data_IF_612685090317
#
_entry.id   IF_612685090317
#
_cell.length_a   1.000
_cell.length_b   1.000
_cell.length_c   1.000
_cell.angle_alpha   90.00
_cell.angle_beta   90.00
_cell.angle_gamma   90.00
#
_symmetry.space_group_name_H-M   'P 1'
#
loop_
_entity.id
_entity.type
_entity.pdbx_description
1 polymer ?
#
# COMPACT_ATOMS: atom_id res chain seq x y z
N UNK A 1 -55.28 54.47 -34.94
CA UNK A 1 -55.69 55.23 -34.82
C UNK A 1 -54.89 56.09 -34.30
N UNK A 2 -53.49 57.16 -35.21
CA UNK A 2 -52.50 57.47 -34.68
C UNK A 2 -51.20 57.07 -34.22
N UNK A 3 -50.48 57.78 -35.55
CA UNK A 3 -49.13 57.69 -35.94
C UNK A 3 -48.59 58.99 -35.64
N UNK A 4 -47.15 59.11 -35.02
CA UNK A 4 -46.06 60.27 -34.91
C UNK A 4 -44.78 59.40 -34.76
N UNK A 5 -44.37 59.29 -35.29
CA UNK A 5 -43.38 60.32 -36.45
C UNK A 5 -41.99 61.22 -35.14
N UNK A 6 -40.73 61.03 -35.51
CA UNK A 6 -39.83 61.50 -35.30
C UNK A 6 -38.12 60.78 -35.15
N UNK A 7 -37.59 61.52 -36.71
CA UNK A 7 -36.29 61.43 -36.61
C UNK A 7 -35.39 61.07 -35.97
N UNK A 8 -34.11 60.74 -36.49
CA UNK A 8 -33.12 60.17 -36.50
C UNK A 8 -31.61 61.10 -36.14
N UNK A 9 -31.02 60.90 -34.98
CA UNK A 9 -29.62 61.97 -35.21
C UNK A 9 -28.73 60.79 -34.36
N UNK A 10 -27.95 60.41 -35.55
CA UNK A 10 -26.53 58.93 -35.45
C UNK A 10 -25.47 60.06 -34.43
N UNK A 11 -25.41 59.76 -33.71
CA UNK A 11 -23.97 60.58 -33.34
C UNK A 11 -22.84 59.22 -32.85
N UNK A 12 -21.83 58.86 -33.74
CA UNK A 12 -20.95 57.86 -33.41
C UNK A 12 -20.03 57.70 -32.12
N UNK A 13 -20.12 57.45 -31.30
CA UNK A 13 -19.35 57.09 -30.10
C UNK A 13 -18.22 55.84 -30.49
N UNK A 14 -17.04 56.45 -30.94
CA UNK A 14 -15.37 55.36 -30.97
C UNK A 14 -15.39 55.14 -29.51
N UNK A 15 -15.66 53.64 -29.45
CA UNK A 15 -15.63 53.27 -28.02
C UNK A 15 -14.43 52.52 -28.57
N UNK A 16 -13.27 52.83 -27.58
CA UNK A 16 -12.16 52.20 -27.99
C UNK A 16 -11.77 50.86 -26.63
N UNK A 17 -12.49 49.68 -26.80
CA UNK A 17 -12.94 48.82 -25.85
C UNK A 17 -11.12 48.05 -25.46
N UNK A 18 -10.34 48.75 -24.42
CA UNK A 18 -9.89 47.85 -23.88
C UNK A 18 -9.72 46.36 -23.46
N UNK A 19 -10.15 45.35 -23.88
CA UNK A 19 -10.08 43.65 -24.01
C UNK A 19 -9.17 43.76 -22.55
N UNK A 20 -9.63 43.47 -21.58
CA UNK A 20 -8.19 42.36 -20.71
C UNK A 20 -7.97 41.41 -21.33
N UNK A 21 -6.89 40.99 -21.92
CA UNK A 21 -6.40 40.15 -22.19
C UNK A 21 -6.28 38.70 -21.14
N UNK A 22 -7.14 38.74 -20.02
CA UNK A 22 -6.58 37.74 -19.26
C UNK A 22 -6.55 36.14 -19.61
N UNK A 23 -4.99 35.99 -20.06
CA UNK A 23 -4.46 35.14 -20.45
C UNK A 23 -4.39 34.75 -18.47
N UNK A 24 -5.32 33.30 -18.40
CA UNK A 24 -5.19 32.62 -17.43
C UNK A 24 -4.11 31.53 -17.60
N UNK A 25 -2.52 31.85 -17.36
CA UNK A 25 -1.76 31.07 -17.87
C UNK A 25 -2.24 30.09 -15.64
N UNK A 26 -2.26 28.97 -16.26
CA UNK A 26 -1.96 27.79 -15.61
C UNK A 26 -0.83 28.04 -14.61
N UNK A 27 -0.41 29.09 -14.57
CA UNK A 27 1.26 29.02 -13.49
C UNK A 27 1.21 27.51 -12.77
N UNK A 28 2.21 26.96 -13.31
CA UNK A 28 2.40 25.86 -12.20
C UNK A 28 3.24 26.74 -11.12
N UNK A 29 2.37 26.29 -9.37
CA UNK A 29 2.43 26.92 -8.04
C UNK A 29 4.51 27.03 -8.35
N UNK A 30 4.78 27.77 -7.72
CA UNK A 30 6.70 28.85 -7.82
C UNK A 30 6.37 27.18 -6.49
N UNK A 31 7.70 26.66 -6.76
CA UNK A 31 7.94 25.48 -5.40
C UNK A 31 8.33 26.15 -3.95
N UNK A 32 7.89 25.58 -3.20
CA UNK A 32 8.09 26.93 -1.86
C UNK A 32 9.81 27.08 -1.62
N UNK A 33 10.50 27.92 -1.37
CA UNK A 33 11.86 28.78 -0.64
C UNK A 33 11.98 28.25 0.30
N UNK A 34 13.39 27.59 0.57
CA UNK A 34 14.25 27.36 2.09
C UNK A 34 13.87 28.69 3.20
N UNK A 35 13.44 29.88 2.83
CA UNK A 35 13.01 31.01 3.53
C UNK A 35 11.66 30.53 3.89
N UNK A 36 11.04 30.33 3.14
CA UNK A 36 9.29 29.86 3.63
C UNK A 36 9.66 29.09 4.50
N UNK A 37 10.10 27.64 4.39
CA UNK A 37 10.79 26.71 5.25
C UNK A 37 11.19 27.03 6.18
N UNK A 38 12.07 27.65 6.70
CA UNK A 38 12.75 28.25 8.14
C UNK A 38 11.87 29.09 8.40
N UNK A 39 10.83 30.21 8.02
CA UNK A 39 9.98 30.96 8.50
C UNK A 39 8.61 29.96 9.33
N UNK A 40 8.81 28.94 8.59
CA UNK A 40 7.36 27.75 8.90
C UNK A 40 7.74 26.85 9.86
N UNK A 41 9.46 27.22 10.04
CA UNK A 41 9.69 25.53 11.08
C UNK A 41 10.47 26.94 12.18
N UNK A 42 10.45 27.95 12.06
CA UNK A 42 10.54 28.47 13.07
C UNK A 42 9.46 29.78 13.99
N UNK A 43 8.16 29.34 13.40
CA UNK A 43 6.60 29.72 13.63
C UNK A 43 6.36 28.54 14.57
N UNK A 44 6.02 29.09 15.97
CA UNK A 44 5.42 28.40 16.60
C UNK A 44 4.07 27.62 16.31
N UNK A 45 3.81 26.52 16.68
CA UNK A 45 3.10 25.68 15.78
C UNK A 45 2.88 24.34 16.07
N UNK A 46 1.54 24.24 16.32
CA UNK A 46 1.13 22.20 16.63
C UNK A 46 0.26 21.73 15.56
N UNK A 47 0.92 20.59 15.48
CA UNK A 47 0.54 19.68 14.31
C UNK A 47 -0.22 18.58 14.95
N UNK A 48 -1.61 17.79 14.24
CA UNK A 48 -2.05 16.75 14.99
C UNK A 48 -1.51 15.17 13.23
N UNK A 49 -0.80 14.24 13.84
CA UNK A 49 -0.54 13.50 13.32
C UNK A 49 -1.59 11.72 13.52
N UNK A 50 -2.49 11.30 13.00
CA UNK A 50 -2.64 10.30 12.78
C UNK A 50 -1.96 9.03 12.49
N UNK A 51 -1.65 8.10 13.16
CA UNK A 51 -0.90 7.38 12.73
C UNK A 51 -1.26 6.40 13.23
N UNK A 52 -0.82 4.61 12.90
CA UNK A 52 -0.83 3.41 13.51
C UNK A 52 0.01 2.64 13.70
N UNK A 53 1.61 3.40 13.63
CA UNK A 53 3.06 2.97 14.23
C UNK A 53 2.69 3.05 15.31
N UNK A 54 3.03 1.87 16.04
CA UNK A 54 3.47 1.68 17.87
C UNK A 54 4.64 2.43 17.74
N UNK A 55 4.79 3.68 18.83
CA UNK A 55 5.83 4.45 19.30
C UNK A 55 6.62 5.21 18.42
N UNK A 56 5.69 5.58 17.49
CA UNK A 56 6.00 6.50 16.56
C UNK A 56 6.44 7.99 17.03
N UNK A 57 6.29 8.22 18.46
CA UNK A 57 6.95 9.24 19.59
C UNK A 57 8.61 9.40 19.01
N UNK A 58 8.83 8.18 19.05
CA UNK A 58 10.00 8.46 19.10
C UNK A 58 11.03 9.05 17.56
N UNK A 59 9.81 8.85 16.47
CA UNK A 59 10.84 9.67 15.02
C UNK A 59 10.19 11.11 15.43
N UNK A 60 8.94 11.07 16.10
CA UNK A 60 8.26 12.72 16.21
C UNK A 60 9.40 13.63 17.05
N UNK A 61 9.61 12.41 18.29
CA UNK A 61 10.48 13.33 19.53
C UNK A 61 12.25 13.89 18.65
N UNK A 62 12.43 12.96 17.79
CA UNK A 62 14.05 13.97 16.52
C UNK A 62 13.43 14.83 15.50
N UNK A 63 12.11 15.06 14.92
CA UNK A 63 11.84 15.96 14.48
C UNK A 63 11.81 17.27 15.60
N UNK A 64 11.05 17.01 16.74
CA UNK A 64 11.07 18.11 17.74
C UNK A 64 12.39 18.64 18.14
N UNK A 65 13.05 17.82 18.26
CA UNK A 65 13.92 17.78 18.68
C UNK A 65 15.37 18.73 17.96
N UNK A 66 14.84 18.72 16.25
CA UNK A 66 15.43 19.59 15.24
C UNK A 66 14.67 20.53 15.15
N UNK A 67 13.55 20.80 15.41
CA UNK A 67 12.25 21.93 15.16
C UNK A 67 12.07 22.30 16.64
N UNK A 68 12.22 23.02 16.92
CA UNK A 68 11.59 22.86 19.28
C UNK A 68 10.48 23.97 19.03
N UNK A 69 10.13 25.09 17.87
CA UNK A 69 9.17 25.50 17.65
C UNK A 69 7.83 24.72 16.97
N UNK A 70 8.11 23.95 16.77
CA UNK A 70 6.86 22.86 16.61
C UNK A 70 6.49 21.92 17.23
N UNK A 71 5.23 21.49 18.06
CA UNK A 71 5.10 20.45 18.62
C UNK A 71 3.62 19.50 17.74
N UNK A 72 4.00 18.31 18.20
CA UNK A 72 2.94 17.12 17.16
C UNK A 72 1.99 16.67 18.50
N UNK A 73 0.88 16.82 18.06
CA UNK A 73 0.61 15.68 18.87
C UNK A 73 0.08 14.79 18.28
N UNK A 74 0.89 13.11 18.34
CA UNK A 74 -0.07 11.71 17.70
C UNK A 74 -0.92 11.24 18.29
N UNK A 75 -2.23 11.12 17.75
CA UNK A 75 -3.23 10.41 17.18
C UNK A 75 -2.75 9.07 16.73
N UNK A 76 -2.89 8.23 18.11
CA UNK A 76 -2.60 6.56 17.59
C UNK A 76 -4.19 6.42 17.04
N UNK A 77 -3.87 5.79 15.95
CA UNK A 77 -5.33 5.04 15.55
C UNK A 77 -5.29 3.65 14.97
N UNK A 78 -6.13 2.49 15.50
CA UNK A 78 -6.04 1.29 14.96
C UNK A 78 -6.27 1.14 13.37
N UNK A 79 -5.15 0.99 12.43
CA UNK A 79 -4.87 1.30 11.16
C UNK A 79 -6.16 0.46 10.47
N UNK A 80 -6.46 0.38 8.92
CA UNK A 80 -7.15 -0.78 8.56
C UNK A 80 -8.97 0.33 8.42
N UNK A 81 -9.43 -0.46 8.49
CA UNK A 81 -10.90 -0.56 9.10
C UNK A 81 -11.77 0.40 9.52
N UNK A 82 -10.46 0.56 10.93
CA UNK A 82 -11.09 1.96 11.87
C UNK A 82 -10.86 3.11 11.31
N UNK A 83 -9.27 3.13 10.81
CA UNK A 83 -8.80 4.53 11.06
C UNK A 83 -9.33 5.71 9.39
N UNK A 84 -10.04 5.21 8.52
CA UNK A 84 -10.73 5.66 7.17
C UNK A 84 -12.00 6.12 7.41
N UNK A 85 -12.65 5.38 8.26
CA UNK A 85 -14.45 6.03 8.50
C UNK A 85 -14.13 6.86 9.56
N UNK A 86 -12.87 6.91 10.57
CA UNK A 86 -12.27 7.86 11.39
C UNK A 86 -12.18 9.54 10.76
N UNK A 87 -11.45 8.77 9.27
CA UNK A 87 -11.02 10.39 8.53
C UNK A 87 -11.90 10.68 7.78
N UNK A 88 -12.73 10.06 7.20
CA UNK A 88 -13.73 10.26 5.92
C UNK A 88 -14.73 10.99 7.09
N UNK A 89 -15.01 10.70 8.41
CA UNK A 89 -15.97 11.65 9.17
C UNK A 89 -15.94 12.58 9.46
N UNK A 90 -14.64 13.04 10.20
CA UNK A 90 -13.77 14.31 9.92
C UNK A 90 -13.92 15.18 9.03
N UNK A 91 -13.45 14.43 7.57
CA UNK A 91 -13.24 15.48 6.75
C UNK A 91 -14.99 15.84 6.54
N UNK A 92 -15.84 15.13 6.55
CA UNK A 92 -17.33 15.39 6.33
C UNK A 92 -17.90 16.53 7.43
N UNK A 93 -17.19 16.43 8.76
CA UNK A 93 -17.78 17.42 9.52
C UNK A 93 -17.01 18.73 9.61
N UNK A 94 -16.00 18.81 9.02
CA UNK A 94 -14.89 19.95 8.87
C UNK A 94 -14.18 19.97 10.14
N UNK A 95 -14.25 19.09 10.92
CA UNK A 95 -13.77 19.47 12.32
C UNK A 95 -12.62 17.99 12.61
N UNK A 96 -11.96 18.64 13.90
CA UNK A 96 -10.64 17.61 13.75
C UNK A 96 -9.79 16.74 12.99
N UNK A 97 -10.09 16.69 11.32
CA UNK A 97 -9.35 16.98 10.67
C UNK A 97 -7.66 16.64 11.22
N UNK A 98 -6.32 15.59 10.76
CA UNK A 98 -5.39 15.93 11.33
C UNK A 98 -4.90 16.60 10.35
N UNK A 99 -3.24 17.32 10.54
CA UNK A 99 -2.23 17.81 9.59
C UNK A 99 -1.54 16.66 8.11
N UNK A 100 -1.48 15.47 9.41
CA UNK A 100 -0.72 14.61 8.65
C UNK A 100 -1.72 13.49 8.83
N UNK A 101 -1.57 12.43 7.97
CA UNK A 101 -2.45 11.16 8.51
C UNK A 101 -1.71 10.30 7.63
N UNK A 102 -1.27 9.60 8.67
CA UNK A 102 -0.51 7.80 7.54
C UNK A 102 -2.10 7.35 6.68
N UNK A 103 -1.44 6.90 5.38
CA UNK A 103 -2.54 6.04 4.77
C UNK A 103 -1.70 5.17 3.43
N UNK A 104 -2.37 3.99 3.63
CA UNK A 104 -2.08 2.96 2.85
C UNK A 104 -1.76 3.42 1.61
N UNK A 105 -1.20 2.54 0.47
CA UNK A 105 -1.22 2.74 -1.08
C UNK A 105 -2.98 2.66 -1.20
N UNK A 106 -3.32 1.73 -0.97
CA UNK A 106 -4.86 1.54 -2.24
C UNK A 106 -5.71 2.39 -1.86
N UNK A 107 -5.81 3.21 -0.64
CA UNK A 107 -6.18 4.49 -0.25
C UNK A 107 -5.96 5.56 -0.83
N UNK A 108 -5.29 5.86 -1.48
CA UNK A 108 -4.76 7.22 -1.80
C UNK A 108 -5.54 7.88 -3.43
N UNK A 109 -6.26 6.73 -3.94
CA UNK A 109 -6.69 7.04 -5.03
C UNK A 109 -8.13 7.93 -4.66
N UNK A 110 -9.15 7.33 -3.49
CA UNK A 110 -9.86 7.84 -2.83
C UNK A 110 -10.03 9.16 -2.18
N UNK A 111 -9.19 9.26 -2.03
CA UNK A 111 -8.74 10.71 -1.19
C UNK A 111 -8.35 11.79 -2.03
N UNK A 112 -7.88 11.39 -3.12
CA UNK A 112 -7.38 12.44 -3.89
C UNK A 112 -8.64 13.01 -4.78
N UNK A 113 -9.22 11.88 -5.02
CA UNK A 113 -10.52 12.01 -5.79
C UNK A 113 -11.75 13.61 -5.20
N UNK A 114 -12.08 13.05 -3.80
CA UNK A 114 -12.18 13.41 -2.86
C UNK A 114 -11.85 15.07 -2.92
N UNK A 115 -10.33 15.76 -2.96
CA UNK A 115 -9.57 15.99 -2.97
C UNK A 115 -8.98 16.80 -1.69
N UNK A 116 -9.21 15.21 -0.92
CA UNK A 116 -8.63 15.91 0.43
C UNK A 116 -7.14 15.88 1.12
N UNK A 117 -6.49 15.10 -0.44
CA UNK A 117 -4.96 15.54 0.09
C UNK A 117 -4.24 16.32 -0.66
N UNK A 118 -3.36 16.58 -0.02
CA UNK A 118 -2.70 18.28 -0.61
C UNK A 118 -1.44 17.44 -1.57
N UNK A 119 -1.40 18.10 -2.73
CA UNK A 119 -0.69 17.98 -3.54
C UNK A 119 0.97 18.43 -3.53
N UNK A 120 1.80 17.57 -2.82
CA UNK A 120 3.11 17.59 -2.06
C UNK A 120 4.26 18.53 -3.44
N UNK A 121 4.05 18.39 -4.40
CA UNK A 121 4.95 18.70 -5.53
C UNK A 121 5.21 19.97 -5.38
N UNK A 122 4.24 21.54 -5.25
CA UNK A 122 4.68 22.25 -4.74
C UNK A 122 5.63 23.02 -3.60
N UNK A 123 5.72 21.38 -2.80
CA UNK A 123 6.34 21.59 -1.36
C UNK A 123 7.35 20.78 -1.63
N UNK A 124 8.00 20.43 -3.11
CA UNK A 124 9.64 19.90 -4.03
C UNK A 124 9.43 18.53 -3.75
N UNK A 125 8.55 17.34 -3.19
CA UNK A 125 8.29 16.40 -2.71
C UNK A 125 8.64 15.44 -4.42
N UNK A 126 8.34 15.89 -5.19
CA UNK A 126 8.66 15.30 -6.48
C UNK A 126 10.52 15.14 -6.43
N UNK A 127 11.23 15.97 -6.18
CA UNK A 127 12.65 15.65 -6.02
C UNK A 127 13.16 14.39 -5.38
N UNK A 128 12.41 13.85 -4.55
CA UNK A 128 12.69 12.82 -3.67
C UNK A 128 12.29 11.60 -4.50
N UNK A 129 12.04 11.62 -5.83
CA UNK A 129 11.13 10.32 -6.35
C UNK A 129 12.68 9.68 -6.39
N UNK A 130 13.43 9.75 -6.70
CA UNK A 130 15.12 9.26 -7.18
C UNK A 130 15.63 8.22 -5.75
N UNK A 131 15.60 8.76 -4.77
CA UNK A 131 15.78 8.37 -3.67
C UNK A 131 14.74 7.12 -2.69
N UNK A 132 13.65 7.05 -3.56
CA UNK A 132 12.83 6.55 -3.20
C UNK A 132 12.84 4.77 -3.70
N UNK A 133 12.39 3.31 -3.65
CA UNK A 133 12.28 2.56 -5.15
C UNK A 133 10.78 3.14 -5.91
N UNK A 134 11.33 2.75 -6.93
CA UNK A 134 11.10 3.49 -8.01
C UNK A 134 9.43 3.20 -7.83
N UNK A 135 9.00 1.21 -7.44
CA UNK A 135 7.80 0.96 -7.52
C UNK A 135 6.85 1.22 -6.42
N UNK A 136 7.20 1.78 -5.59
CA UNK A 136 7.03 2.58 -4.16
C UNK A 136 6.44 3.77 -4.66
N UNK A 137 7.59 4.66 -5.16
CA UNK A 137 6.99 5.87 -5.47
C UNK A 137 5.72 5.66 -6.50
N UNK A 138 5.53 5.06 -7.15
CA UNK A 138 4.76 5.19 -8.27
C UNK A 138 3.02 4.75 -7.12
N UNK A 139 3.27 4.17 -6.32
CA UNK A 139 1.73 4.07 -5.50
C UNK A 139 1.47 5.64 -4.60
N UNK A 140 2.55 6.38 -4.85
CA UNK A 140 2.10 8.11 -4.05
C UNK A 140 1.97 9.24 -5.33
N UNK A 141 2.39 8.60 -6.26
CA UNK A 141 1.99 9.34 -6.91
C UNK A 141 1.98 8.95 -8.34
N UNK A 142 1.20 9.95 -9.20
CA UNK A 142 0.86 9.91 -10.90
C UNK A 142 1.17 11.66 -11.76
N UNK A 143 0.44 11.38 -12.53
CA UNK A 143 0.67 12.44 -13.73
C UNK A 143 0.36 14.09 -13.23
N UNK A 144 -1.01 13.69 -11.97
CA UNK A 144 -1.56 14.88 -11.58
C UNK A 144 -0.80 15.38 -10.17
N UNK A 145 -0.52 14.34 -9.59
CA UNK A 145 0.89 15.20 -8.32
C UNK A 145 1.30 13.75 -7.61
N UNK A 146 2.14 14.48 -6.10
CA UNK A 146 2.18 13.50 -5.13
C UNK A 146 2.02 13.59 -3.97
N UNK A 147 1.20 12.42 -3.67
CA UNK A 147 -0.05 12.40 -2.63
C UNK A 147 0.55 11.97 -1.44
N UNK A 148 1.71 11.66 -1.07
CA UNK A 148 2.24 10.82 0.30
C UNK A 148 3.91 10.62 0.35
N UNK A 149 4.20 10.67 1.28
CA UNK A 149 6.02 10.19 1.25
C UNK A 149 5.83 8.81 1.74
N UNK A 150 6.63 7.78 1.02
CA UNK A 150 6.57 6.22 1.14
C UNK A 150 7.14 6.13 2.97
N UNK A 151 6.17 5.38 3.60
CA UNK A 151 6.71 4.96 4.82
C UNK A 151 6.89 3.81 4.85
N UNK A 152 6.57 2.47 4.39
CA UNK A 152 6.69 1.32 4.65
C UNK A 152 5.98 0.34 3.32
N UNK A 153 6.58 -0.31 2.82
CA UNK A 153 6.51 -1.72 2.06
C UNK A 153 6.29 -2.68 2.24
N UNK A 154 5.59 -3.87 1.38
CA UNK A 154 5.57 -5.17 1.37
C UNK A 154 5.68 -5.88 0.43
N UNK A 155 6.83 -6.30 0.24
CA UNK A 155 7.23 -7.01 -1.18
C UNK A 155 7.45 -8.37 -0.72
N UNK A 156 7.06 -9.08 -1.70
CA UNK A 156 6.77 -10.93 -0.95
C UNK A 156 8.02 -11.96 -0.87
N UNK A 157 7.29 -12.51 0.61
CA UNK A 157 8.36 -13.84 0.08
C UNK A 157 8.25 -14.77 1.01
N UNK A 158 8.35 -15.89 1.21
CA UNK A 158 8.17 -16.92 1.57
C UNK A 158 8.93 -17.40 3.39
N UNK A 159 8.28 -17.35 4.16
CA UNK A 159 8.70 -17.88 5.29
C UNK A 159 8.63 -19.25 5.63
N UNK A 160 9.12 -20.47 5.77
CA UNK A 160 8.92 -21.53 5.68
C UNK A 160 9.40 -22.29 6.97
N UNK A 161 8.95 -23.17 7.37
CA UNK A 161 9.91 -24.39 8.84
C UNK A 161 10.55 -25.51 8.06
N UNK A 162 11.73 -24.85 8.13
CA UNK A 162 13.21 -25.97 7.74
C UNK A 162 13.04 -26.89 8.52
N UNK A 163 12.17 -27.46 9.56
CA UNK A 163 12.22 -28.53 10.32
C UNK A 163 11.36 -29.18 9.60
N UNK A 164 9.49 -28.61 9.57
CA UNK A 164 8.98 -29.75 8.99
C UNK A 164 9.42 -29.92 7.19
N UNK A 165 10.04 -28.97 6.33
CA UNK A 165 10.32 -29.11 5.14
C UNK A 165 11.86 -30.64 5.27
N UNK A 166 12.69 -30.53 6.27
CA UNK A 166 13.35 -31.97 6.70
C UNK A 166 12.71 -32.97 6.55
N UNK A 167 11.66 -32.96 7.45
CA UNK A 167 11.10 -33.91 8.25
C UNK A 167 10.07 -34.68 6.56
N UNK A 168 9.83 -33.92 5.89
CA UNK A 168 9.19 -34.43 4.51
C UNK A 168 9.97 -34.95 3.41
N UNK A 169 11.67 -34.86 4.02
CA UNK A 169 12.39 -34.77 2.79
C UNK A 169 12.62 -34.11 1.67
N UNK A 170 12.67 -32.60 1.86
CA UNK A 170 12.58 -31.47 1.35
C UNK A 170 13.88 -30.52 2.26
N UNK A 171 15.14 -30.25 1.49
CA UNK A 171 16.32 -29.83 1.44
C UNK A 171 16.21 -27.98 1.51
N UNK A 172 15.26 -27.74 0.42
CA UNK A 172 14.94 -26.23 0.01
C UNK A 172 13.77 -25.91 -0.07
N UNK A 173 13.12 -24.71 0.20
CA UNK A 173 12.07 -23.61 -0.35
C UNK A 173 11.45 -24.05 -1.45
N UNK A 174 10.58 -24.44 -2.56
CA UNK A 174 10.19 -24.81 -3.68
C UNK A 174 10.79 -23.33 -4.41
N UNK A 175 11.32 -23.58 -5.74
CA UNK A 175 11.25 -22.06 -6.85
C UNK A 175 10.23 -21.95 -7.60
N UNK A 176 10.03 -22.77 -8.05
CA UNK A 176 8.74 -22.39 -8.58
C UNK A 176 7.14 -23.20 -8.14
N UNK A 177 5.63 -22.12 -8.29
CA UNK A 177 4.81 -22.58 -8.48
C UNK A 177 4.25 -24.25 -8.13
N UNK A 178 5.06 -24.46 -9.56
CA UNK A 178 4.82 -26.38 -10.00
C UNK A 178 5.32 -27.15 -8.73
N UNK A 179 6.82 -26.72 -8.08
CA UNK A 179 7.74 -27.52 -7.37
C UNK A 179 6.69 -27.26 -6.06
N UNK A 180 6.15 -25.96 -5.50
CA UNK A 180 5.40 -25.74 -4.45
C UNK A 180 4.23 -26.37 -4.39
N UNK A 181 3.42 -27.05 -5.16
CA UNK A 181 2.32 -28.03 -5.44
C UNK A 181 3.24 -28.98 -5.55
N UNK A 182 3.92 -29.51 -5.85
CA UNK A 182 4.50 -31.29 -5.51
C UNK A 182 5.23 -30.92 -3.89
N UNK A 183 5.67 -30.14 -3.26
CA UNK A 183 5.90 -29.99 -2.57
C UNK A 183 4.81 -30.12 -1.13
N UNK A 184 3.73 -29.60 -1.92
CA UNK A 184 2.46 -29.42 -1.17
C UNK A 184 1.79 -31.14 -0.57
N UNK A 185 2.06 -31.74 -1.54
CA UNK A 185 1.67 -33.45 -1.54
C UNK A 185 2.41 -33.86 -0.52
N UNK A 186 3.96 -33.41 -1.02
CA UNK A 186 4.66 -34.36 0.31
C UNK A 186 4.73 -33.65 1.53
N UNK A 187 4.80 -32.63 2.35
CA UNK A 187 4.33 -32.09 3.39
C UNK A 187 3.34 -32.77 3.83
N UNK A 188 2.07 -32.38 3.05
CA UNK A 188 0.79 -33.43 3.73
C UNK A 188 1.33 -34.88 4.24
N UNK A 189 1.64 -35.50 3.12
CA UNK A 189 1.65 -37.03 3.23
C UNK A 189 2.92 -37.27 4.13
N UNK A 190 4.02 -36.34 3.91
CA UNK A 190 5.18 -36.83 5.69
C UNK A 190 4.76 -36.50 6.84
N UNK A 191 4.37 -35.03 6.96
CA UNK A 191 3.95 -34.56 7.86
C UNK A 191 2.31 -34.39 8.54
N UNK A 192 1.40 -33.97 7.84
CA UNK A 192 -0.02 -34.01 7.73
C UNK A 192 0.12 -32.29 8.30
N UNK A 193 0.88 -31.39 7.90
CA UNK A 193 0.71 -30.19 7.60
C UNK A 193 -0.12 -29.92 6.58
N UNK A 194 -0.74 -28.93 6.36
CA UNK A 194 -0.70 -27.85 4.78
C UNK A 194 0.47 -27.16 4.93
N UNK A 195 0.75 -27.12 3.30
CA UNK A 195 2.29 -26.37 2.92
C UNK A 195 1.61 -24.92 3.23
N UNK A 196 0.86 -24.51 3.09
CA UNK A 196 0.34 -22.68 3.42
C UNK A 196 -0.88 -22.86 3.69
N UNK A 197 -1.32 -21.39 4.05
CA UNK A 197 -2.86 -21.01 4.00
C UNK A 197 -3.18 -19.71 3.13
N UNK A 198 -4.47 -20.16 2.44
CA UNK A 198 -5.17 -19.50 1.34
C UNK A 198 -6.65 -18.88 1.77
N UNK A 199 -6.27 -18.12 2.52
CA UNK A 199 -7.33 -16.53 3.38
C UNK A 199 -8.39 -16.27 2.83
N UNK A 200 -9.56 -16.78 2.70
CA UNK A 200 -11.45 -16.08 2.37
C UNK A 200 -11.00 -14.43 2.65
N UNK A 201 -10.69 -14.50 4.19
CA UNK A 201 -10.45 -13.11 4.54
C UNK A 201 -10.19 -12.02 4.20
N UNK A 202 -8.98 -12.09 3.61
CA UNK A 202 -7.80 -10.79 3.39
C UNK A 202 -7.48 -11.38 1.30
N UNK A 203 -8.38 -9.85 1.04
CA UNK A 203 -8.36 -9.85 -0.92
C UNK A 203 -6.60 -9.88 -0.65
N UNK A 204 -5.50 -8.72 -0.07
CA UNK A 204 -4.41 -8.51 -0.02
C UNK A 204 -3.59 -9.26 -0.57
N UNK A 205 -3.57 -10.11 0.38
CA UNK A 205 -2.95 -11.69 -0.03
C UNK A 205 -2.86 -12.27 -1.72
N UNK A 206 -4.19 -11.94 -2.00
CA UNK A 206 -4.39 -12.70 -3.45
C UNK A 206 -3.90 -11.36 -4.78
N UNK A 207 -4.59 -10.33 -4.29
CA UNK A 207 -4.26 -9.28 -5.18
C UNK A 207 -2.51 -9.27 -5.34
N UNK A 208 -2.14 -9.99 -4.23
CA UNK A 208 -0.45 -9.81 -4.18
C UNK A 208 0.03 -10.83 -5.33
N UNK A 209 -0.66 -11.77 -5.21
CA UNK A 209 -0.21 -13.42 -6.16
C UNK A 209 -0.60 -12.72 -8.05
N UNK A 210 -1.95 -12.05 -7.84
CA UNK A 210 -1.93 -11.39 -9.64
C UNK A 210 -0.76 -9.99 -9.48
N UNK A 211 -0.51 -9.42 -8.63
CA UNK A 211 1.00 -8.58 -8.95
C UNK A 211 1.96 -9.30 -9.54
N UNK A 212 2.59 -10.06 -8.64
CA UNK A 212 3.84 -11.09 -9.04
C UNK A 212 3.25 -11.97 -10.40
N UNK A 213 1.57 -12.05 -10.52
CA UNK A 213 1.86 -12.95 -12.29
C UNK A 213 2.40 -11.81 -12.96
N UNK A 214 2.06 -10.47 -13.00
CA UNK A 214 2.27 -9.41 -13.86
C UNK A 214 1.06 -9.19 -14.42
N UNK A 215 -0.47 -9.24 -13.77
CA UNK A 215 -1.43 -8.67 -13.83
C UNK A 215 -1.91 -7.40 -13.61
N UNK A 216 -2.77 -6.50 -14.09
CA UNK A 216 -3.12 -5.39 -13.93
C UNK A 216 -4.60 -5.28 -13.85
N UNK A 217 -5.15 -5.76 -12.81
CA UNK A 217 -6.57 -6.15 -12.06
C UNK A 217 -7.30 -4.66 -11.97
N UNK A 218 -6.37 -3.76 -11.96
CA UNK A 218 -6.95 -2.45 -11.90
C UNK A 218 -6.24 -1.01 -12.96
N UNK A 219 -7.24 -0.33 -13.29
CA UNK A 219 -6.32 1.10 -13.68
C UNK A 219 -7.04 2.62 -13.22
N UNK A 220 -6.64 3.84 -13.16
CA UNK A 220 -7.13 4.67 -12.94
C UNK A 220 -6.77 6.01 -13.35
N UNK A 221 -7.33 6.92 -14.24
CA UNK A 221 -6.71 7.86 -14.74
C UNK A 221 -6.55 9.51 -14.00
N UNK A 222 -6.98 9.09 -12.95
CA UNK A 222 -6.93 10.48 -11.93
C UNK A 222 -8.46 11.19 -11.68
N UNK A 223 -9.01 10.92 -12.73
CA UNK A 223 -10.61 11.51 -12.61
C UNK A 223 -11.63 10.47 -12.91
N UNK A 224 -12.22 10.01 -13.77
CA UNK A 224 -13.28 9.57 -14.07
C UNK A 224 -13.11 8.32 -15.22
N UNK A 225 -11.91 7.71 -15.27
CA UNK A 225 -12.19 6.36 -16.27
C UNK A 225 -11.56 5.76 -15.41
N UNK A 226 -11.98 4.34 -15.14
CA UNK A 226 -11.16 3.36 -14.45
C UNK A 226 -11.39 2.01 -15.63
N UNK A 227 -10.64 1.21 -14.94
CA UNK A 227 -10.03 -0.30 -16.03
C UNK A 227 -10.25 -1.08 -14.58
N UNK A 228 -10.92 -2.43 -14.82
CA UNK A 228 -11.04 -3.42 -13.93
C UNK A 228 -10.85 -4.40 -15.05
N UNK A 229 -10.00 -4.94 -14.73
CA UNK A 229 -10.21 -6.41 -15.24
C UNK A 229 -9.35 -7.68 -14.41
N UNK A 230 -10.44 -7.77 -13.32
CA UNK A 230 -10.39 -8.90 -12.26
C UNK A 230 -10.26 -10.32 -12.80
N UNK A 231 -11.21 -10.54 -14.12
CA UNK A 231 -11.33 -11.46 -14.53
C UNK A 231 -10.48 -12.32 -15.91
N UNK A 232 -9.49 -11.64 -15.99
CA UNK A 232 -8.11 -11.61 -17.10
C UNK A 232 -8.07 -13.09 -16.89
N UNK A 233 -7.31 -13.61 -17.78
CA UNK A 233 -6.61 -14.99 -18.45
C UNK A 233 -5.82 -15.24 -17.24
N UNK A 234 -4.67 -14.04 -16.84
CA UNK A 234 -3.83 -14.69 -16.43
C UNK A 234 -4.33 -14.66 -14.73
N UNK A 235 -5.07 -13.57 -14.36
CA UNK A 235 -5.69 -13.98 -12.87
C UNK A 235 -6.77 -15.38 -12.94
N UNK A 236 -7.73 -15.71 -14.15
CA UNK A 236 -8.50 -16.66 -14.08
C UNK A 236 -6.71 -18.49 -13.66
N UNK A 237 -5.79 -18.22 -13.93
CA UNK A 237 -4.44 -18.89 -13.89
C UNK A 237 -4.30 -19.33 -12.41
N UNK A 238 -4.04 -18.04 -11.61
CA UNK A 238 -3.74 -18.18 -11.01
C UNK A 238 -4.53 -18.70 -9.65
N UNK A 239 -6.13 -18.48 -9.98
CA UNK A 239 -6.98 -18.80 -9.12
C UNK A 239 -7.44 -19.91 -9.16
N UNK A 240 -7.22 -20.49 -10.70
CA UNK A 240 -7.24 -22.07 -10.64
C UNK A 240 -6.53 -23.34 -10.23
N UNK A 241 -5.06 -22.56 -9.51
CA UNK A 241 -3.99 -22.73 -9.07
C UNK A 241 -4.73 -23.44 -7.81
N UNK A 242 -4.94 -22.09 -6.95
CA UNK A 242 -5.26 -22.04 -5.96
C UNK A 242 -6.54 -23.13 -6.06
N UNK A 243 -7.64 -23.14 -6.56
CA UNK A 243 -8.59 -23.98 -6.34
C UNK A 243 -7.64 -25.53 -6.50
N UNK A 244 -6.91 -25.62 -7.37
CA UNK A 244 -6.92 -26.93 -7.00
C UNK A 244 -5.76 -27.57 -5.75
N UNK A 245 -5.58 -26.62 -5.69
CA UNK A 245 -4.58 -27.23 -4.02
C UNK A 245 -5.83 -27.42 -3.12
N UNK A 246 -6.44 -26.65 -2.55
CA UNK A 246 -8.10 -25.98 -1.88
C UNK A 246 -8.67 -27.47 -2.23
N UNK A 247 -8.83 -28.08 -3.27
CA UNK A 247 -10.12 -28.96 -3.37
C UNK A 247 -9.31 -30.23 -2.87
N UNK A 248 -7.59 -30.10 -3.00
CA UNK A 248 -6.98 -31.44 -2.81
C UNK A 248 -6.38 -31.89 -1.09
N UNK A 249 -6.58 -30.67 -0.65
CA UNK A 249 -6.95 -30.29 0.75
C UNK A 249 -5.59 -30.16 0.80
N UNK A 250 -4.53 -29.46 0.30
CA UNK A 250 -3.18 -29.47 0.91
C UNK A 250 -2.58 -28.06 0.82
N UNK A 251 -3.88 -26.96 1.01
CA UNK A 251 -3.95 -25.90 1.39
C UNK A 251 -4.94 -25.54 2.30
N UNK A 252 -4.99 -24.80 3.55
CA UNK A 252 -5.67 -24.20 4.49
C UNK A 252 -6.59 -23.13 4.01
N UNK A 253 -7.51 -22.90 4.38
CA UNK A 253 -8.49 -21.75 4.30
C UNK A 253 -8.79 -21.00 5.44
N UNK A 254 -8.43 -21.25 6.47
CA UNK A 254 -8.42 -20.71 7.40
C UNK A 254 -8.46 -19.13 7.70
N UNK A 255 -8.98 -18.31 8.06
CA UNK A 255 -8.40 -16.95 8.78
C UNK A 255 -7.74 -16.59 8.92
N UNK A 256 -6.61 -15.46 8.13
CA UNK A 256 -5.91 -15.10 8.84
C UNK A 256 -5.41 -14.29 9.71
N UNK A 257 -4.45 -13.63 10.27
CA UNK A 257 -4.48 -12.50 11.38
C UNK A 257 -5.23 -12.45 12.71
N UNK A 258 -5.70 -13.90 12.99
CA UNK A 258 -6.32 -14.69 14.40
C UNK A 258 -5.37 -15.42 15.10
N UNK A 259 -5.70 -15.27 16.30
CA UNK A 259 -4.95 -16.15 17.16
C UNK A 259 -4.51 -17.51 17.01
N UNK A 260 -5.56 -17.94 16.19
CA UNK A 260 -5.73 -19.25 16.26
C UNK A 260 -4.72 -19.62 14.79
N UNK A 261 -4.87 -18.48 13.69
CA UNK A 261 -3.62 -18.49 12.70
C UNK A 261 -2.32 -18.63 13.40
N UNK A 262 -2.19 -17.80 14.10
CA UNK A 262 -0.76 -17.43 14.78
C UNK A 262 -0.40 -18.79 15.91
N UNK A 263 -1.17 -19.07 15.87
CA UNK A 263 -0.38 -20.93 16.61
C UNK A 263 -0.85 -21.99 16.11
N UNK A 264 -1.90 -21.98 14.82
CA UNK A 264 -1.46 -23.00 14.23
C UNK A 264 -0.31 -23.04 13.21
N UNK A 265 0.68 -21.65 12.81
CA UNK A 265 2.08 -21.20 12.52
C UNK A 265 2.90 -21.46 13.52
N UNK A 266 2.84 -21.69 14.76
CA UNK A 266 3.58 -22.02 15.94
C UNK A 266 3.65 -23.08 16.23
N UNK A 267 2.64 -23.99 16.37
CA UNK A 267 2.14 -25.43 16.02
C UNK A 267 2.61 -26.43 15.30
N UNK A 268 3.20 -25.40 13.76
CA UNK A 268 3.57 -26.11 12.50
C UNK A 268 2.25 -26.80 11.94
N UNK A 269 0.83 -26.46 12.16
CA UNK A 269 -0.24 -26.55 11.55
C UNK A 269 -0.17 -26.06 9.73
N UNK A 270 0.97 -24.86 9.47
CA UNK A 270 1.32 -24.54 8.06
C UNK A 270 2.72 -24.77 7.93
N UNK A 271 3.30 -25.32 6.93
CA UNK A 271 4.94 -25.11 6.81
C UNK A 271 5.23 -23.89 6.10
N UNK A 272 4.72 -22.79 5.91
CA UNK A 272 5.34 -22.11 5.01
C UNK A 272 3.83 -20.69 4.91
N UNK A 273 4.72 -19.17 5.47
CA UNK A 273 3.76 -18.30 5.51
C UNK A 273 4.14 -17.52 4.11
N UNK A 274 3.51 -17.64 3.37
CA UNK A 274 3.70 -16.43 2.25
C UNK A 274 3.21 -15.51 2.24
N UNK A 275 4.16 -14.23 2.80
CA UNK A 275 4.05 -13.19 3.04
C UNK A 275 5.09 -12.46 2.44
N UNK A 276 4.67 -10.42 2.86
CA UNK A 276 5.48 -9.77 2.82
C UNK A 276 6.67 -9.54 3.73
N UNK A 277 7.28 -8.51 3.46
CA UNK A 277 8.42 -8.45 4.51
C UNK A 277 8.18 -7.57 5.87
N UNK A 278 7.06 -7.21 5.75
CA UNK A 278 6.73 -7.08 7.31
C UNK A 278 5.85 -8.61 8.05
N UNK A 279 6.31 -9.25 7.65
CA UNK A 279 5.81 -11.08 8.52
C UNK A 279 6.79 -11.35 8.85
N UNK A 280 8.22 -11.26 8.81
CA UNK A 280 9.04 -11.92 9.98
C UNK A 280 8.92 -11.41 11.39
N UNK A 281 8.86 -10.02 11.75
CA UNK A 281 8.43 -9.60 13.02
C UNK A 281 7.15 -9.86 13.85
N UNK A 282 5.81 -10.18 13.16
CA UNK A 282 5.19 -10.81 13.41
C UNK A 282 5.15 -12.26 13.96
N UNK A 283 5.62 -12.97 13.17
CA UNK A 283 5.77 -14.48 13.14
C UNK A 283 6.82 -14.62 14.33
N UNK A 284 7.89 -13.58 14.74
CA UNK A 284 8.95 -13.73 15.75
C UNK A 284 7.97 -13.32 17.17
N UNK A 285 6.96 -12.35 16.79
CA UNK A 285 5.56 -12.33 18.02
C UNK A 285 5.17 -13.33 18.68
N UNK A 286 4.67 -13.92 17.13
CA UNK A 286 3.43 -15.05 18.23
C UNK A 286 4.04 -16.56 18.40
N UNK A 287 4.98 -16.28 17.67
CA UNK A 287 5.28 -17.75 17.27
C UNK A 287 6.88 -18.21 17.38
N UNK A 288 7.13 -17.88 18.98
CA UNK A 288 8.68 -17.70 19.64
C UNK A 288 8.77 -18.88 20.01
N UNK A 289 8.21 -20.35 20.40
CA UNK A 289 8.58 -21.11 20.41
C UNK A 289 9.39 -21.73 19.49
N UNK A 290 9.40 -21.50 18.49
CA UNK A 290 9.89 -22.02 17.02
C UNK A 290 11.18 -21.25 16.65
N UNK A 291 11.62 -19.98 17.44
CA UNK A 291 12.69 -20.11 17.13
C UNK A 291 14.11 -20.78 16.46
N UNK A 292 14.34 -20.41 15.53
CA UNK A 292 15.58 -21.08 14.79
C UNK A 292 14.87 -21.95 13.43
N UNK A 293 13.79 -22.54 13.58
CA UNK A 293 13.43 -23.34 12.68
C UNK A 293 12.61 -22.97 11.55
N UNK A 294 12.70 -21.31 11.26
CA UNK A 294 12.26 -20.73 10.42
C UNK A 294 13.55 -20.10 9.26
N UNK A 295 13.23 -20.03 8.20
CA UNK A 295 14.00 -19.99 6.96
C UNK A 295 13.49 -18.23 5.95
N UNK A 296 13.56 -17.22 5.54
CA UNK A 296 13.01 -16.55 4.02
C UNK A 296 13.65 -17.36 3.30
N UNK A 297 12.76 -17.22 2.09
CA UNK A 297 12.90 -17.68 0.54
C UNK A 297 12.22 -17.01 -0.06
N UNK A 298 12.84 -16.77 -1.78
CA UNK A 298 11.56 -15.97 -2.64
C UNK A 298 10.43 -16.73 -2.57
N UNK A 299 9.40 -16.02 -2.99
CA UNK A 299 8.00 -16.24 -3.14
C UNK A 299 8.48 -17.54 -4.69
N UNK A 300 7.90 -18.49 -4.69
CA UNK A 300 7.75 -19.75 -5.93
C UNK A 300 7.28 -18.76 -7.16
N UNK A 301 7.84 -18.59 -8.24
CA UNK A 301 7.82 -18.22 -10.01
C UNK A 301 6.92 -19.22 -10.46
N UNK A 302 7.07 -18.52 -11.20
CA UNK A 302 5.94 -19.26 -12.47
C UNK A 302 6.42 -20.15 -13.42
N UNK A 303 8.32 -19.61 -13.44
CA UNK A 303 9.16 -20.54 -14.43
C UNK A 303 10.50 -20.00 -13.49
N UNK A 304 11.15 -21.15 -14.03
CA UNK A 304 12.73 -21.46 -13.52
C UNK A 304 13.35 -20.19 -13.26
N UNK A 305 14.40 -19.75 -12.83
CA UNK A 305 15.20 -18.75 -13.00
C UNK A 305 14.51 -17.18 -13.21
N UNK A 306 13.29 -17.03 -13.02
CA UNK A 306 12.50 -16.00 -12.46
C UNK A 306 13.13 -15.14 -11.03
N UNK A 307 12.89 -14.05 -11.42
CA UNK A 307 12.61 -13.10 -10.43
C UNK A 307 12.01 -12.23 -9.97
N UNK A 308 10.92 -12.52 -9.96
CA UNK A 308 9.85 -11.47 -9.76
C UNK A 308 8.92 -11.75 -8.26
N UNK A 309 8.62 -10.38 -7.82
CA UNK A 309 7.67 -10.39 -6.95
C UNK A 309 6.39 -9.67 -6.90
N UNK A 310 5.10 -9.45 -5.97
CA UNK A 310 4.42 -8.88 -5.56
C UNK A 310 4.52 -8.19 -4.72
N UNK A 311 3.49 -7.29 -4.23
CA UNK A 311 3.45 -6.26 -3.03
C UNK A 311 1.97 -6.50 -2.26
N UNK A 312 1.70 -6.55 -0.68
CA UNK A 312 1.31 -6.70 -0.13
C UNK A 312 1.43 -5.45 1.43
N UNK A 313 0.40 -4.46 1.07
CA UNK A 313 0.04 -3.49 1.68
C UNK A 313 1.30 -2.06 1.52
N UNK A 314 1.37 -1.76 2.52
CA UNK A 314 2.65 -0.67 2.48
C UNK A 314 1.55 0.46 2.72
N UNK A 315 2.19 1.65 3.77
CA UNK A 315 1.85 2.52 3.61
C UNK A 315 2.80 4.71 3.21
N UNK A 316 2.32 5.25 3.67
CA UNK A 316 2.87 6.60 3.51
C UNK A 316 2.55 7.52 4.46
N UNK A 317 2.93 8.50 4.69
CA UNK A 317 2.21 9.93 5.24
C UNK A 317 1.61 10.86 4.40
N UNK A 318 0.49 11.10 4.10
CA UNK A 318 -0.47 12.33 3.78
C UNK A 318 -0.33 13.60 4.13
N UNK A 319 -0.11 14.46 3.78
CA UNK A 319 -0.95 15.62 4.06
C UNK A 319 -2.47 16.15 4.06
N UNK A 320 -3.22 16.29 4.67
CA UNK A 320 -4.33 17.03 4.51
C UNK A 320 -5.03 18.73 3.82
N UNK A 321 -5.50 18.55 2.98
CA UNK A 321 -5.51 19.52 1.78
C UNK A 321 -6.08 20.83 2.57
N UNK A 322 -6.97 20.43 3.74
CA UNK A 322 -7.43 22.17 4.35
C UNK A 322 -6.69 22.21 5.91
N UNK A 323 -5.32 21.38 5.68
CA UNK A 323 -4.29 22.09 6.77
C UNK A 323 -3.97 23.56 6.82
N UNK A 324 -3.95 24.53 7.75
CA UNK A 324 -3.29 25.59 7.78
C UNK A 324 -2.06 25.65 7.51
N UNK A 325 -0.96 24.81 8.13
CA UNK A 325 0.31 24.45 8.32
C UNK A 325 0.85 23.35 7.22
N UNK A 326 0.48 23.94 6.31
CA UNK A 326 1.14 23.22 4.77
C UNK A 326 2.46 22.51 4.67
N UNK A 327 3.32 23.56 5.31
CA UNK A 327 4.96 23.35 4.64
C UNK A 327 5.60 22.51 6.25
N UNK A 328 4.86 22.49 7.44
CA UNK A 328 5.24 21.91 8.79
C UNK A 328 4.86 20.53 8.90
N UNK A 329 3.39 20.55 8.25
CA UNK A 329 2.62 19.28 8.06
C UNK A 329 3.62 18.54 6.80
N UNK A 330 4.39 18.89 5.69
CA UNK A 330 5.11 18.17 4.71
C UNK A 330 6.54 18.09 5.32
N UNK A 331 6.85 18.85 6.01
CA UNK A 331 8.25 18.46 6.64
C UNK A 331 8.38 17.34 7.79
N UNK A 332 7.12 17.76 8.69
CA UNK A 332 7.29 16.45 9.21
C UNK A 332 6.75 15.15 8.42
N UNK A 333 6.16 15.19 7.68
CA UNK A 333 5.89 14.03 7.07
C UNK A 333 7.23 13.15 6.03
N UNK A 334 7.76 14.41 5.74
CA UNK A 334 8.77 14.22 5.15
C UNK A 334 9.69 13.43 5.93
N UNK A 335 10.71 14.61 7.09
CA UNK A 335 11.75 14.09 7.71
C UNK A 335 11.44 12.74 8.62
N UNK A 336 9.57 12.47 9.02
CA UNK A 336 9.75 10.91 9.27
C UNK A 336 10.27 9.43 8.32
N UNK A 337 10.21 9.74 7.05
CA UNK A 337 10.36 8.79 5.81
C UNK A 337 11.50 9.49 5.31
N UNK A 338 12.31 9.95 5.73
CA UNK A 338 13.33 10.70 4.78
C UNK A 338 14.72 10.93 5.87
N UNK A 339 14.66 11.35 7.02
CA UNK A 339 15.62 11.39 7.53
C UNK A 339 16.20 10.06 7.93
N UNK A 340 17.48 9.91 7.86
CA UNK A 340 18.14 8.42 7.60
C UNK A 340 17.79 8.45 9.51
N UNK A 341 17.92 9.14 10.08
CA UNK A 341 17.83 8.45 11.65
C UNK A 341 17.18 8.00 11.94
N UNK A 342 15.57 8.74 11.32
CA UNK A 342 13.86 8.75 11.61
C UNK A 342 13.78 7.60 11.07
N UNK A 343 14.08 6.70 9.57
CA UNK A 343 14.34 5.76 8.67
C UNK A 343 14.96 4.56 8.92
N UNK A 344 15.82 4.49 9.73
CA UNK A 344 16.58 3.56 10.70
C UNK A 344 15.88 3.25 11.53
N UNK A 345 15.16 4.29 12.29
CA UNK A 345 14.72 3.71 13.22
C UNK A 345 13.13 2.82 13.62
N UNK A 346 12.20 3.51 12.15
CA UNK A 346 11.46 2.60 11.77
C UNK A 346 11.59 1.23 11.50
N UNK A 347 12.45 1.27 10.42
CA UNK A 347 13.06 -0.04 10.21
C UNK A 347 13.21 -1.24 11.70
N UNK A 348 14.26 -0.69 12.46
CA UNK A 348 14.90 -1.24 13.68
C UNK A 348 13.80 -1.28 14.76
N UNK A 349 13.37 -0.62 15.10
CA UNK A 349 12.75 -0.83 16.48
C UNK A 349 11.36 -0.60 16.07
N UNK A 350 10.32 0.17 14.78
CA UNK A 350 8.76 -0.11 14.70
C UNK A 350 8.74 -1.30 13.35
N UNK A 351 9.93 -1.94 12.87
CA UNK A 351 9.45 -2.90 12.20
C UNK A 351 8.85 -2.88 11.02
N UNK A 352 9.26 -2.00 10.30
CA UNK A 352 8.52 -0.80 9.26
C UNK A 352 9.64 -1.71 8.17
N UNK A 353 9.01 -2.01 7.27
CA UNK A 353 9.80 -2.43 5.90
C UNK A 353 10.43 -1.25 5.10
N UNK A 354 11.19 -0.87 4.82
CA UNK A 354 12.10 0.37 4.54
C UNK A 354 11.32 0.88 2.97
N UNK A 355 11.10 2.04 2.69
CA UNK A 355 10.92 2.52 1.17
C UNK A 355 12.02 3.15 0.43
N UNK A 356 12.87 3.87 1.31
CA UNK A 356 14.32 4.52 0.87
C UNK A 356 15.40 4.00 0.76
N UNK A 357 15.97 4.47 -0.57
CA UNK A 357 17.01 2.97 -1.12
C UNK A 357 18.22 3.65 -0.39
N UNK A 358 18.98 4.16 0.50
CA UNK A 358 19.65 4.31 1.17
C UNK A 358 19.53 4.07 2.79
N UNK A 359 18.22 3.35 2.96
CA UNK A 359 17.77 3.11 4.13
C UNK A 359 17.86 1.31 3.72
N UNK A 360 17.38 0.83 2.68
CA UNK A 360 17.21 -0.49 2.23
C UNK A 360 19.24 -0.86 2.29
N UNK A 361 19.67 -0.11 1.70
CA UNK A 361 21.16 -0.03 1.69
C UNK A 361 22.17 -0.06 2.52
N UNK A 362 21.39 -0.04 3.82
CA UNK A 362 22.62 0.57 5.13
C UNK A 362 22.71 -0.51 5.68
N UNK A 363 23.92 -0.79 5.96
CA UNK A 363 24.21 -2.14 6.81
C UNK A 363 23.89 -1.98 8.30
N UNK A 364 23.19 -0.90 8.91
CA UNK A 364 22.76 -0.75 9.99
C UNK A 364 20.99 -1.97 10.10
N UNK A 365 21.03 -1.83 8.59
CA UNK A 365 19.47 -2.20 8.81
C UNK A 365 19.55 -3.98 7.79
N UNK A 366 20.47 -3.94 6.83
CA UNK A 366 20.99 -5.41 6.13
C UNK A 366 21.67 -6.15 7.08
N UNK A 367 22.89 -5.76 7.79
CA UNK A 367 23.92 -6.29 8.39
C UNK A 367 23.35 -7.52 9.79
N UNK A 368 22.09 -7.13 9.94
CA UNK A 368 21.85 -7.39 11.30
C UNK A 368 21.32 -9.37 10.62
N UNK A 369 21.57 -10.39 11.59
CA UNK A 369 21.23 -11.77 12.09
C UNK A 369 20.16 -11.88 12.75
N UNK A 370 19.16 -12.77 12.26
CA UNK A 370 18.02 -13.06 13.04
C UNK A 370 18.11 -14.41 13.57
N UNK A 371 18.60 -14.55 14.91
CA UNK A 371 18.51 -15.54 15.42
C UNK A 371 17.24 -16.69 15.22
N UNK A 372 16.04 -15.83 15.58
CA UNK A 372 14.94 -16.67 15.12
C UNK A 372 14.78 -17.45 13.85
N UNK A 373 15.55 -16.93 12.58
CA UNK A 373 15.48 -17.33 11.34
C UNK A 373 17.05 -17.80 11.04
N UNK A 374 17.36 -18.84 12.06
CA UNK A 374 18.87 -19.47 12.14
C UNK A 374 20.03 -18.61 11.81
N UNK A 375 19.63 -17.44 12.22
CA UNK A 375 21.51 -16.34 11.79
C UNK A 375 20.83 -16.00 10.20
N UNK A 376 19.83 -15.74 9.91
CA UNK A 376 20.07 -16.07 8.46
C UNK A 376 19.69 -13.94 8.38
N UNK A 377 20.31 -13.21 7.39
CA UNK A 377 19.99 -12.04 7.16
C UNK A 377 18.73 -11.45 6.76
N UNK A 378 17.58 -11.90 7.22
CA UNK A 378 15.99 -11.39 6.63
C UNK A 378 15.89 -10.09 6.06
N UNK A 379 16.49 -8.91 6.25
CA UNK A 379 16.62 -7.72 6.11
C UNK A 379 17.14 -7.37 4.28
N UNK A 380 18.43 -7.90 4.39
CA UNK A 380 19.47 -8.30 3.23
C UNK A 380 18.11 -9.07 2.38
N UNK A 381 18.00 -9.95 2.87
CA UNK A 381 17.10 -10.96 1.81
C UNK A 381 15.81 -10.45 1.10
N UNK A 382 14.95 -9.43 1.87
CA UNK A 382 14.03 -9.16 1.77
C UNK A 382 14.43 -7.42 0.88
N UNK A 383 15.60 -6.70 1.13
CA UNK A 383 16.25 -5.73 0.43
C UNK A 383 16.19 -6.16 -0.81
N UNK A 384 16.65 -7.61 -0.82
CA UNK A 384 17.19 -7.71 -2.87
C UNK A 384 15.61 -8.02 -3.25
N UNK A 385 14.32 -8.92 -2.65
CA UNK A 385 13.29 -9.20 -3.04
C UNK A 385 12.47 -7.69 -3.35
N UNK A 386 12.84 -6.63 -2.80
CA UNK A 386 11.92 -5.16 -3.32
C UNK A 386 12.59 -4.61 -4.51
N UNK A 387 13.95 -4.82 -4.60
CA UNK A 387 14.32 -4.87 -6.23
C UNK A 387 13.58 -5.17 -7.61
N UNK A 388 12.42 -6.56 -6.94
CA UNK A 388 11.79 -7.45 -8.29
C UNK A 388 10.36 -7.46 -8.31
N UNK A 389 9.89 -6.35 -8.00
CA UNK A 389 8.86 -5.87 -7.81
C UNK A 389 8.17 -4.96 -9.04
N UNK A 390 7.08 -5.52 -9.66
CA UNK A 390 6.84 -4.95 -11.02
C UNK A 390 6.54 -3.40 -10.51
N UNK A 391 7.10 -2.20 -11.50
CA UNK A 391 6.87 -0.96 -11.07
C UNK A 391 5.50 -0.42 -11.34
N UNK A 392 4.36 -1.36 -11.91
CA UNK A 392 3.24 -0.55 -12.74
C UNK A 392 1.73 -1.23 -11.87
N UNK A 393 1.57 -0.68 -10.79
CA UNK A 393 0.15 -1.35 -10.26
C UNK A 393 -0.46 -0.03 -9.70
N UNK A 394 -2.19 0.09 -10.63
CA UNK A 394 -2.76 1.12 -9.87
C UNK A 394 -4.25 0.44 -9.05
N UNK A 395 -4.52 1.10 -8.53
CA UNK A 395 -5.86 1.15 -7.33
C UNK A 395 -7.06 1.84 -7.68
N UNK A 396 -8.26 1.34 -7.37
CA UNK A 396 -9.20 1.82 -7.75
C UNK A 396 -9.49 3.18 -6.67
N UNK A 397 -10.45 4.27 -6.93
CA UNK A 397 -10.31 5.23 -5.92
C UNK A 397 -11.78 4.85 -5.13
N UNK A 398 -12.53 3.22 -5.32
CA UNK A 398 -13.50 2.83 -3.75
C UNK A 398 -12.87 0.89 -4.13
N UNK A 399 -11.96 1.11 -3.41
CA UNK A 399 -10.66 -0.13 -3.01
C UNK A 399 -11.74 -1.07 -1.65
N UNK A 400 -12.13 0.27 -1.28
CA UNK A 400 -13.63 -0.49 0.06
C UNK A 400 -14.34 -1.19 -0.16
N UNK A 401 -15.01 -0.75 -1.32
CA UNK A 401 -16.30 -1.93 -1.83
C UNK A 401 -15.48 -2.85 -2.84
N UNK A 402 -14.28 -2.97 -3.50
CA UNK A 402 -13.58 -3.92 -4.32
C UNK A 402 -13.37 -5.05 -2.83
N UNK A 403 -12.86 -4.62 -1.70
CA UNK A 403 -12.61 -5.68 -0.49
C UNK A 403 -13.80 -5.81 0.02
N UNK A 404 -14.71 -5.16 0.24
CA UNK A 404 -16.43 -5.58 0.73
C UNK A 404 -16.72 -6.37 -0.36
N UNK A 405 -16.65 -6.43 -1.52
CA UNK A 405 -17.46 -7.43 -2.26
C UNK A 405 -16.31 -8.63 -2.85
N UNK A 406 -15.09 -8.80 -2.95
CA UNK A 406 -14.90 -9.71 -2.73
C UNK A 406 -14.71 -10.94 -1.25
N UNK A 407 -15.10 -10.41 -0.23
CA UNK A 407 -15.16 -11.27 1.22
C UNK A 407 -16.75 -11.69 0.79
N UNK A 408 -17.82 -11.28 -0.14
CA UNK A 408 -19.12 -12.07 -0.17
C UNK A 408 -19.03 -12.69 -1.59
N UNK A 409 -18.05 -12.29 -2.09
CA UNK A 409 -17.87 -13.74 -3.48
C UNK A 409 -16.15 -14.34 -3.49
N UNK A 410 -15.51 -13.69 -4.18
CA UNK A 410 -14.45 -14.80 -4.19
C UNK A 410 -13.76 -15.41 -2.56
N UNK A 411 -13.52 -14.40 -1.68
CA UNK A 411 -13.27 -14.81 -0.83
C UNK A 411 -14.15 -15.44 -0.09
N UNK A 412 -15.59 -15.48 -0.12
CA UNK A 412 -16.61 -16.59 0.57
C UNK A 412 -16.61 -17.97 -0.10
N UNK A 413 -16.00 -17.95 -1.71
CA UNK A 413 -15.66 -19.04 -2.38
C UNK A 413 -14.62 -19.88 -1.74
N UNK A 414 -13.74 -18.75 -1.69
CA UNK A 414 -12.11 -20.09 -0.99
C UNK A 414 -12.90 -20.21 0.25
N UNK A 415 -13.26 -19.72 1.47
CA UNK A 415 -13.59 -20.40 2.40
C UNK A 415 -14.93 -21.43 2.18
N UNK A 416 -15.70 -21.61 1.14
CA UNK A 416 -16.86 -22.66 1.32
C UNK A 416 -16.15 -23.88 -0.08
N UNK A 417 -15.13 -23.61 -0.15
CA UNK A 417 -13.95 -24.58 -1.19
C UNK A 417 -15.13 -24.77 -2.24
N UNK A 418 -15.98 -23.43 -2.96
CA UNK A 418 -16.50 -23.88 -4.14
C UNK A 418 -15.62 -23.40 -5.57
N UNK A 419 -16.34 -22.78 -6.80
CA UNK A 419 -15.75 -22.27 -7.93
C UNK A 419 -15.21 -21.58 -7.83
N UNK A 420 -13.36 -20.98 -7.89
CA UNK A 420 -13.40 -19.86 -7.64
C UNK A 420 -12.73 -19.28 -9.02
N UNK A 421 -13.51 -19.82 -9.76
CA UNK A 421 -13.35 -19.12 -11.38
C UNK A 421 -14.74 -18.16 -11.49
N UNK A 422 -15.60 -19.09 -11.14
CA UNK A 422 -17.24 -18.65 -11.29
C UNK A 422 -17.39 -17.51 -10.28
N UNK A 423 -16.67 -17.56 -9.29
CA UNK A 423 -16.62 -16.21 -7.82
C UNK A 423 -15.44 -15.05 -8.67
N UNK A 424 -14.50 -15.40 -9.36
CA UNK A 424 -13.80 -14.26 -9.74
C UNK A 424 -14.43 -13.54 -10.62
N UNK A 425 -15.23 -14.32 -11.76
CA UNK A 425 -16.05 -13.33 -12.46
C UNK A 425 -17.36 -12.56 -11.94
N UNK A 426 -17.70 -13.32 -11.03
CA UNK A 426 -18.70 -12.56 -10.09
C UNK A 426 -18.30 -11.03 -9.17
N UNK A 427 -17.20 -11.40 -8.62
CA UNK A 427 -16.61 -10.11 -7.90
C UNK A 427 -15.95 -8.96 -9.56
N UNK A 428 -16.01 -9.50 -10.67
CA UNK A 428 -15.32 -8.46 -11.47
C UNK A 428 -16.34 -8.00 -11.76
N UNK A 429 -17.76 -8.74 -12.24
CA UNK A 429 -19.16 -8.09 -12.34
C UNK A 429 -19.72 -6.80 -11.45
N UNK A 430 -19.71 -6.94 -10.46
CA UNK A 430 -20.07 -6.61 -8.82
C UNK A 430 -19.52 -5.22 -9.17
N UNK A 431 -17.94 -5.32 -9.09
CA UNK A 431 -16.94 -4.19 -9.07
C UNK A 431 -17.48 -3.14 -10.37
N UNK A 432 -17.70 -3.51 -11.70
CA UNK A 432 -17.83 -3.17 -12.57
C UNK A 432 -19.38 -2.31 -12.42
N UNK A 433 -20.65 -2.96 -12.11
CA UNK A 433 -21.83 -2.38 -11.54
C UNK A 433 -21.44 -0.90 -10.94
N UNK A 434 -20.74 -1.37 -9.94
CA UNK A 434 -20.74 -0.29 -8.63
C UNK A 434 -19.44 0.54 -9.31
N UNK A 435 -18.86 0.55 -10.10
CA UNK A 435 -17.94 1.75 -10.83
C UNK A 435 -19.12 2.71 -11.91
N UNK A 436 -19.68 2.08 -12.29
CA UNK A 436 -20.91 2.83 -13.51
C UNK A 436 -22.04 3.55 -12.55
N UNK A 437 -22.70 3.00 -11.73
CA UNK A 437 -23.13 3.60 -10.17
C UNK A 437 -22.77 4.75 -9.96
N UNK A 438 -21.53 4.43 -9.57
CA UNK A 438 -20.79 5.94 -8.68
C UNK A 438 -20.31 6.64 -9.95
N UNK A 439 -20.49 6.45 -11.42
CA UNK A 439 -20.55 7.96 -12.22
C UNK A 439 -19.00 7.49 -13.21
N UNK A 440 -18.67 6.28 -12.88
CA UNK A 440 -17.10 5.74 -13.51
C UNK A 440 -17.86 5.42 -15.03
N UNK A 441 -16.41 6.29 -15.79
CA UNK A 441 -16.21 5.19 -17.35
C UNK A 441 -15.41 3.87 -17.01
N UNK A 442 -16.28 2.99 -17.83
CA UNK A 442 -15.15 1.91 -17.26
C UNK A 442 -14.45 1.40 -18.77
N UNK A 443 -13.29 0.93 -18.39
CA UNK A 443 -12.48 0.30 -20.18
C UNK A 443 -12.26 -0.94 -20.07
#
# INVERSE_FOLDING_TARGET
VLTFGGIAATTALALTGCAPSGSTSTGAAKPVSQSDIDKAMNTATTLTFWTWVPNIQKEVDLFTAKYPKITVNVVNTTGGSTHYPKLRAALKAGKGVPDVAQMEYDYIASFTQTKSLLDLNSLGAKALASDYVDWVWNQVSNAQGTWGIPQDSGPLGTLYREDIFKKAGLDAAPETWADFAAAASTVKSKTGSYITNMPGNDMFQLISFFWQAGAKPFSYDGNKTVGIDLNSATNQKVVAYWQDLIQKNLVSVDPDFTDAYYQGLSRGKYATWLVAAWGPVFLQGTAKNTSGKWRAAKIPQYNAGENISGNWGGSSDAVMAGTPNKIAAYELAKFINYDQASTLKLANEQFLFPTKNSTLESTDFTGQKAPFYGGQKVNEFFAGVSATVDKKFDWLPFMDYVNSSYASTLGKAISDKSDLKAALATWQSQCVTYAKQQGFTVK
#
